data_IF_012016897434
#
_entry.id   IF_012016897434
#
_cell.length_a   1.000
_cell.length_b   1.000
_cell.length_c   1.000
_cell.angle_alpha   90.00
_cell.angle_beta   90.00
_cell.angle_gamma   90.00
#
_symmetry.space_group_name_H-M   'P 1'
#
loop_
_entity.id
_entity.type
_entity.pdbx_description
1 polymer ?
#
# COMPACT_ATOMS: atom_id res chain seq x y z
N UNK A 1 10.14 7.14 -10.41
CA UNK A 1 10.42 6.81 -9.32
C UNK A 1 12.20 6.26 -9.14
N UNK A 2 12.77 6.71 -8.30
CA UNK A 2 14.35 6.44 -7.96
C UNK A 2 14.77 5.14 -8.02
N UNK A 3 16.05 4.58 -8.71
CA UNK A 3 16.03 3.41 -8.41
C UNK A 3 16.68 2.82 -7.34
N UNK A 4 17.11 3.87 -6.41
CA UNK A 4 16.71 3.28 -4.77
C UNK A 4 15.87 3.26 -3.92
N UNK A 5 14.74 3.96 -3.96
CA UNK A 5 13.63 3.42 -3.28
C UNK A 5 12.94 2.02 -4.06
N UNK A 6 13.13 2.14 -5.49
CA UNK A 6 12.74 0.58 -6.10
C UNK A 6 13.60 -0.32 -5.52
N UNK A 7 14.49 -0.37 -5.44
CA UNK A 7 15.33 -1.31 -4.83
C UNK A 7 15.14 -1.76 -3.54
N UNK A 8 15.02 -0.50 -2.87
CA UNK A 8 14.59 -1.00 -1.00
C UNK A 8 13.15 -1.53 -1.34
N UNK A 9 12.51 -1.23 -2.12
CA UNK A 9 11.16 -1.58 -1.48
C UNK A 9 11.12 -3.43 -2.31
N UNK A 10 11.88 -3.53 -3.37
CA UNK A 10 12.07 -4.70 -3.78
C UNK A 10 13.08 -5.70 -2.85
N UNK A 11 14.35 -5.04 -2.42
CA UNK A 11 15.21 -6.28 -1.64
C UNK A 11 14.19 -6.10 0.38
N UNK A 12 13.82 -4.77 0.41
CA UNK A 12 13.37 -4.84 2.09
C UNK A 12 14.30 -4.36 2.88
N UNK A 13 14.67 -3.38 2.04
CA UNK A 13 15.85 -2.54 2.77
C UNK A 13 15.20 -1.02 3.38
N UNK A 14 14.99 -1.49 4.40
CA UNK A 14 14.02 0.08 5.09
C UNK A 14 14.93 0.83 5.09
N UNK A 15 17.01 0.41 5.62
CA UNK A 15 17.50 0.82 6.17
C UNK A 15 18.52 2.21 4.93
N UNK A 16 18.40 1.01 4.28
CA UNK A 16 18.63 2.54 2.94
C UNK A 16 17.61 3.20 2.18
N UNK A 17 16.35 2.66 2.16
CA UNK A 17 15.21 3.62 2.03
C UNK A 17 14.95 5.07 3.12
N UNK A 18 15.05 4.90 4.17
CA UNK A 18 15.27 5.93 5.25
C UNK A 18 16.78 6.63 5.13
N UNK A 19 17.69 6.16 4.68
CA UNK A 19 18.70 7.30 4.28
C UNK A 19 18.85 8.04 3.45
N UNK A 20 18.04 7.37 2.40
CA UNK A 20 17.72 7.74 0.49
C UNK A 20 16.54 9.21 0.90
N UNK A 21 15.29 8.98 1.79
CA UNK A 21 14.40 9.90 2.35
C UNK A 21 15.51 11.09 3.39
N UNK A 22 16.00 10.87 4.26
CA UNK A 22 16.74 11.50 5.26
C UNK A 22 17.64 12.46 4.12
N UNK A 23 18.02 11.91 2.93
CA UNK A 23 19.10 12.62 2.57
C UNK A 23 18.35 13.64 1.55
N UNK A 24 17.25 13.21 0.99
CA UNK A 24 16.69 14.06 0.15
C UNK A 24 15.70 15.22 0.64
N UNK A 25 15.84 14.85 2.25
CA UNK A 25 15.21 15.99 3.06
C UNK A 25 13.09 15.84 3.02
N UNK A 26 12.79 15.22 2.67
CA UNK A 26 11.32 14.69 2.50
C UNK A 26 10.53 13.65 2.79
N UNK A 27 9.80 12.74 2.99
CA UNK A 27 8.89 11.60 3.07
C UNK A 27 8.14 12.06 1.83
N UNK A 28 7.76 12.75 1.22
CA UNK A 28 7.42 12.91 -0.38
C UNK A 28 8.08 12.09 -1.25
N UNK A 29 9.44 11.83 -1.05
CA UNK A 29 10.24 11.31 -1.66
C UNK A 29 9.52 9.77 -1.78
N UNK A 30 9.06 9.15 -0.89
CA UNK A 30 8.46 7.76 -0.84
C UNK A 30 6.87 7.77 -1.80
N UNK A 31 6.62 9.09 -1.92
CA UNK A 31 5.08 9.28 -3.25
C UNK A 31 5.51 8.25 -4.37
N UNK A 32 6.94 8.55 -4.92
CA UNK A 32 7.63 8.20 -6.23
C UNK A 32 6.51 7.24 -6.75
N UNK A 33 6.35 7.10 -8.21
CA UNK A 33 5.76 5.93 -8.68
C UNK A 33 6.48 5.80 -9.94
N UNK A 34 6.29 4.08 -9.98
CA UNK A 34 7.25 3.55 -11.16
C UNK A 34 6.22 4.33 -12.42
N UNK A 35 6.81 3.53 -14.03
CA UNK A 35 6.01 3.96 -15.03
C UNK A 35 4.60 3.30 -15.07
N UNK A 36 4.34 2.54 -14.02
CA UNK A 36 3.23 1.12 -13.87
C UNK A 36 2.12 1.86 -12.78
N UNK A 37 2.43 3.36 -12.51
CA UNK A 37 2.30 3.70 -11.39
C UNK A 37 2.31 3.07 -9.92
N UNK A 38 2.97 1.90 -9.81
CA UNK A 38 2.92 1.47 -8.53
C UNK A 38 4.04 2.18 -7.65
N UNK A 39 3.17 2.28 -6.44
CA UNK A 39 4.06 3.21 -5.80
C UNK A 39 5.06 1.73 -4.87
N UNK A 40 6.06 2.06 -3.30
CA UNK A 40 6.79 1.28 -2.69
C UNK A 40 5.81 0.09 -2.17
N UNK A 41 4.55 0.30 -1.84
CA UNK A 41 3.39 -0.81 -1.05
C UNK A 41 2.45 -1.83 -2.15
N UNK A 42 2.91 -1.26 -3.71
CA UNK A 42 2.54 -2.31 -4.78
C UNK A 42 3.85 -2.97 -5.07
N UNK A 43 5.21 -2.96 -4.46
CA UNK A 43 6.02 -3.53 -5.51
C UNK A 43 6.95 -4.10 -4.11
N UNK A 44 6.76 -3.95 -2.95
CA UNK A 44 7.33 -5.15 -1.87
C UNK A 44 6.52 -6.29 -1.43
N UNK A 45 5.47 -6.43 -1.79
CA UNK A 45 4.76 -7.32 -1.40
C UNK A 45 4.73 -8.31 -2.58
N UNK A 46 5.13 -7.61 -3.99
CA UNK A 46 5.61 -8.85 -5.23
C UNK A 46 6.43 -9.41 -4.60
N UNK A 47 7.48 -9.14 -3.62
CA UNK A 47 8.74 -9.60 -3.71
C UNK A 47 8.71 -10.42 -2.07
N UNK A 48 7.50 -10.47 -1.50
CA UNK A 48 7.13 -11.13 -0.18
C UNK A 48 8.30 -10.43 0.99
N UNK A 49 8.16 -9.29 1.12
CA UNK A 49 8.90 -8.04 1.41
C UNK A 49 7.85 -7.88 3.24
N UNK A 50 7.79 -8.88 3.48
CA UNK A 50 6.99 -8.69 4.84
C UNK A 50 7.63 -8.03 5.87
N UNK A 51 8.65 -7.93 6.66
CA UNK A 51 9.96 -7.52 6.79
C UNK A 51 9.92 -5.75 6.56
N UNK A 52 9.84 -5.33 5.40
CA UNK A 52 9.29 -4.13 4.84
C UNK A 52 8.56 -3.42 5.49
N UNK A 53 7.22 -4.06 5.52
CA UNK A 53 6.01 -3.44 6.28
C UNK A 53 6.22 -3.16 7.47
N UNK A 54 6.67 -4.21 8.24
CA UNK A 54 6.87 -4.13 9.78
C UNK A 54 7.83 -2.92 10.39
N UNK A 55 8.90 -2.71 9.36
CA UNK A 55 9.78 -1.45 9.59
C UNK A 55 9.76 -0.33 9.11
N UNK A 56 9.05 -0.21 7.59
CA UNK A 56 8.78 1.43 7.09
C UNK A 56 7.87 2.29 8.15
N UNK A 57 8.45 3.53 7.99
CA UNK A 57 7.82 4.62 9.23
C UNK A 57 6.40 5.16 8.55
N UNK A 58 5.53 4.53 8.25
CA UNK A 58 4.32 4.82 7.66
C UNK A 58 3.44 5.20 8.65
N UNK A 59 3.75 5.42 9.92
CA UNK A 59 3.21 6.49 10.78
C UNK A 59 3.10 7.94 10.30
N UNK A 60 3.95 8.54 9.24
CA UNK A 60 3.78 9.80 9.07
C UNK A 60 2.79 9.55 8.16
N UNK A 61 1.86 10.87 8.45
CA UNK A 61 0.64 11.43 7.76
C UNK A 61 0.91 11.76 6.37
N UNK A 62 2.27 12.09 6.12
CA UNK A 62 2.57 12.34 4.44
C UNK A 62 2.45 10.86 3.92
N UNK A 63 2.49 9.66 4.37
CA UNK A 63 2.79 8.82 3.65
C UNK A 63 1.23 7.81 3.71
N UNK A 64 0.15 7.95 4.23
CA UNK A 64 -1.04 7.79 4.08
C UNK A 64 -2.06 7.72 2.57
N UNK A 65 -1.51 8.70 1.72
CA UNK A 65 -1.77 8.37 0.29
C UNK A 65 -1.79 6.97 -0.29
N UNK A 66 -0.40 6.68 0.24
CA UNK A 66 0.20 5.25 -0.28
C UNK A 66 -0.44 4.05 -0.19
N UNK A 67 -1.10 4.03 0.62
CA UNK A 67 -2.39 2.78 0.97
C UNK A 67 -3.45 2.94 -0.28
N UNK A 68 -3.77 4.21 -0.44
CA UNK A 68 -5.31 4.24 -1.00
C UNK A 68 -4.67 4.71 -2.74
N UNK A 69 -3.31 4.63 -2.93
CA UNK A 69 -2.95 4.90 -4.15
C UNK A 69 -3.33 3.74 -5.61
N UNK A 70 -4.04 4.19 -6.52
CA UNK A 70 -4.05 2.78 -7.24
C UNK A 70 -2.90 3.32 -8.58
N UNK A 71 -2.58 1.89 -9.04
CA UNK A 71 -2.14 2.07 -10.08
C UNK A 71 -2.21 2.36 -11.29
N UNK A 72 -1.31 2.12 -12.59
CA UNK A 72 -1.87 2.12 -13.82
C UNK A 72 -3.32 1.17 -13.97
N UNK A 73 -3.70 -0.16 -13.44
CA UNK A 73 -4.39 -0.91 -13.44
C UNK A 73 -5.47 -0.60 -12.54
N UNK A 74 -5.55 0.42 -11.84
CA UNK A 74 -6.67 0.88 -10.82
C UNK A 74 -6.39 -0.30 -9.36
N UNK A 75 -5.39 -0.98 -9.56
CA UNK A 75 -4.91 -1.92 -8.30
C UNK A 75 -4.66 -1.23 -6.90
N UNK A 76 -5.31 -1.27 -5.93
CA UNK A 76 -4.67 -0.48 -5.22
C UNK A 76 -3.27 -1.83 -4.23
N UNK A 77 -2.25 -0.87 -3.09
CA UNK A 77 -1.43 -1.79 -2.11
C UNK A 77 -2.56 -3.27 -2.06
N UNK A 78 -3.14 -2.84 -1.36
CA UNK A 78 -4.69 -4.21 -0.88
C UNK A 78 -4.67 -5.14 -1.92
N UNK A 79 -4.70 -4.88 -3.13
CA UNK A 79 -5.53 -5.76 -4.33
C UNK A 79 -3.98 -6.40 -4.25
N UNK A 80 -2.50 -6.10 -4.40
CA UNK A 80 -1.32 -6.60 -4.76
C UNK A 80 -1.17 -7.05 -3.98
N UNK A 81 -1.28 -6.90 -2.45
CA UNK A 81 -1.08 -7.65 -1.27
C UNK A 81 -1.77 -9.18 -1.18
N UNK A 82 -3.39 -8.88 -1.67
CA UNK A 82 -4.42 -10.26 -1.99
C UNK A 82 -3.82 -11.20 -3.02
N UNK A 83 -3.29 -10.39 -3.92
CA UNK A 83 -3.07 -11.23 -5.15
C UNK A 83 -1.85 -12.22 -4.78
N UNK A 84 -1.01 -11.66 -3.62
CA UNK A 84 0.40 -12.28 -3.86
C UNK A 84 0.17 -13.71 -2.38
N UNK A 85 -1.38 -13.26 -1.73
CA UNK A 85 -1.53 -14.29 -0.88
C UNK A 85 -1.08 -14.24 0.47
N UNK A 86 -0.78 -12.96 1.31
CA UNK A 86 -0.08 -12.71 2.00
C UNK A 86 -0.81 -12.08 2.84
N UNK A 87 -1.31 -12.91 4.41
CA UNK A 87 -2.24 -12.26 5.39
C UNK A 87 -1.70 -11.47 5.61
N UNK A 88 -0.20 -11.40 6.64
CA UNK A 88 -0.11 -10.38 6.90
C UNK A 88 0.44 -8.56 6.29
N UNK A 89 0.59 -9.47 5.13
CA UNK A 89 0.58 -7.74 3.94
C UNK A 89 -0.86 -7.54 4.20
N UNK A 90 -1.89 -8.23 3.83
CA UNK A 90 -3.41 -7.69 3.79
C UNK A 90 -3.78 -7.09 5.22
N UNK A 91 -3.46 -7.44 6.01
CA UNK A 91 -3.83 -7.00 7.56
C UNK A 91 -2.73 -5.75 7.75
N UNK A 92 -1.73 -6.01 7.32
CA UNK A 92 -0.75 -4.64 7.50
C UNK A 92 -1.56 -3.45 6.91
N UNK A 93 -1.68 -3.87 5.59
CA UNK A 93 -2.47 -2.75 4.64
C UNK A 93 -3.61 -1.92 5.28
N UNK A 94 -4.80 -3.03 5.55
CA UNK A 94 -5.63 -2.53 5.97
C UNK A 94 -6.07 -2.03 7.64
N UNK A 95 -5.07 -2.69 8.59
CA UNK A 95 -4.75 -1.82 9.67
C UNK A 95 -4.60 -0.19 9.33
N UNK A 96 -3.04 0.32 8.45
CA UNK A 96 -2.79 1.59 8.30
C UNK A 96 -3.72 2.59 7.41
N UNK A 97 -4.58 1.67 6.87
CA UNK A 97 -5.84 2.15 6.06
C UNK A 97 -6.58 2.43 6.64
N UNK A 98 -7.14 2.60 7.77
CA UNK A 98 -8.35 2.92 8.79
C UNK A 98 -7.89 3.78 8.83
N UNK A 99 -6.64 5.00 9.07
CA UNK A 99 -6.89 6.45 8.76
C UNK A 99 -6.48 6.94 7.03
N UNK A 100 -7.77 7.21 6.60
CA UNK A 100 -7.11 8.05 5.45
C UNK A 100 -6.37 9.02 5.40
N UNK A 101 -6.13 9.61 4.25
CA UNK A 101 -5.62 10.96 4.08
C UNK A 101 -6.51 11.96 4.41
N UNK A 102 -6.46 13.25 4.71
CA UNK A 102 -6.80 14.14 4.94
C UNK A 102 -7.79 15.04 3.32
N UNK A 103 -8.92 14.41 2.91
CA UNK A 103 -9.61 14.95 2.02
C UNK A 103 -10.82 15.24 2.35
N UNK A 104 -10.90 16.46 2.09
CA UNK A 104 -12.14 17.41 2.98
C UNK A 104 -12.99 16.96 2.10
N UNK A 105 -13.67 16.31 3.44
CA UNK A 105 -15.48 16.03 3.36
C UNK A 105 -15.80 15.75 4.92
N UNK A 106 -16.12 16.62 5.14
CA UNK A 106 -16.20 17.07 6.38
C UNK A 106 -18.23 15.96 7.02
N UNK A 107 -17.14 14.76 7.89
CA UNK A 107 -18.36 14.01 8.46
C UNK A 107 -17.46 13.17 9.61
N UNK A 108 -17.91 13.67 10.53
CA UNK A 108 -17.02 13.34 11.83
C UNK A 108 -17.04 12.15 12.59
N UNK A 109 -18.28 11.33 11.60
CA UNK A 109 -18.38 9.95 12.34
C UNK A 109 -18.06 9.23 11.33
N UNK A 110 -16.59 9.25 10.62
CA UNK A 110 -16.34 8.06 9.54
C UNK A 110 -14.67 7.37 9.25
N UNK A 111 -14.23 7.32 10.99
CA UNK A 111 -13.21 6.47 11.34
C UNK A 111 -13.20 4.95 11.32
N UNK A 112 -14.74 4.21 11.32
CA UNK A 112 -15.07 3.19 11.15
C UNK A 112 -15.67 2.71 9.67
N UNK A 113 -15.94 3.88 8.78
CA UNK A 113 -16.21 3.63 7.68
C UNK A 113 -15.12 3.69 6.24
N UNK A 114 -13.85 4.72 6.48
CA UNK A 114 -13.18 4.63 5.06
C UNK A 114 -12.42 3.19 5.07
N UNK A 115 -12.13 2.02 5.67
CA UNK A 115 -11.23 0.80 5.61
C UNK A 115 -12.59 0.19 4.71
N UNK A 116 -13.50 0.51 4.68
CA UNK A 116 -14.66 -0.30 4.50
C UNK A 116 -14.68 0.22 2.67
N UNK A 117 -14.70 1.20 2.82
CA UNK A 117 -14.60 2.00 1.11
C UNK A 117 -12.99 1.36 1.07
N UNK A 118 -12.11 1.71 1.11
CA UNK A 118 -11.20 0.49 0.48
C UNK A 118 -11.17 -0.81 0.31
N UNK A 119 -12.17 -1.25 1.00
CA UNK A 119 -12.69 -2.63 0.75
C UNK A 119 -13.43 -2.99 -0.15
N UNK A 120 -14.06 -2.22 -0.46
CA UNK A 120 -15.05 -2.06 -1.93
C UNK A 120 -14.59 -1.42 -2.84
N UNK A 121 -13.52 -0.78 -2.86
CA UNK A 121 -13.17 -0.10 -4.14
C UNK A 121 -12.27 -1.35 -4.70
N UNK A 122 -12.67 -0.64 -6.30
CA UNK A 122 -12.50 -2.24 -7.55
C UNK A 122 -11.22 -1.56 -7.96
N UNK A 123 -10.78 -2.43 -8.80
CA UNK A 123 -9.49 -2.25 -10.28
C UNK A 123 -10.49 -1.89 -11.06
N UNK A 124 -9.89 -1.77 -12.75
CA UNK A 124 -10.36 -1.33 -13.72
C UNK A 124 -11.05 -2.47 -14.44
N UNK A 125 -10.42 -3.90 -13.69
CA UNK A 125 -11.80 -5.13 -13.96
C UNK A 125 -12.32 -5.01 -13.17
N UNK A 126 -13.18 -4.09 -12.23
CA UNK A 126 -14.14 -4.50 -11.38
C UNK A 126 -14.54 -5.26 -10.46
N UNK A 127 -12.78 -5.99 -9.96
CA UNK A 127 -12.42 -6.66 -8.88
C UNK A 127 -12.29 -5.97 -7.68
N UNK A 128 -12.43 -6.14 -6.83
CA UNK A 128 -11.96 -6.22 -5.21
C UNK A 128 -10.72 -6.50 -4.97
N UNK A 129 -10.51 -6.32 -3.84
CA UNK A 129 -9.01 -7.30 -3.24
C UNK A 129 -9.64 -8.40 -3.00
N UNK A 130 -10.77 -8.65 -2.48
CA UNK A 130 -11.12 -10.51 -2.20
C UNK A 130 -11.57 -10.82 -3.44
N UNK A 131 -12.11 -10.30 -4.29
CA UNK A 131 -12.24 -10.73 -5.59
C UNK A 131 -10.80 -11.44 -6.13
N UNK A 132 -9.45 -10.79 -6.60
CA UNK A 132 -8.64 -10.77 -6.59
C UNK A 132 -7.69 -12.03 -5.80
N UNK A 133 -7.79 -12.33 -4.82
CA UNK A 133 -7.37 -13.79 -3.84
C UNK A 133 -7.84 -14.73 -3.83
N UNK A 134 -9.33 -14.86 -4.42
CA UNK A 134 -10.20 -15.61 -4.83
C UNK A 134 -10.09 -16.00 -6.08
N UNK A 135 -9.52 -15.28 -7.19
CA UNK A 135 -8.91 -15.68 -8.49
C UNK A 135 -7.56 -16.46 -8.10
N UNK A 136 -6.64 -16.11 -7.27
CA UNK A 136 -5.36 -16.61 -7.40
C UNK A 136 -5.52 -17.48 -6.19
N UNK A 137 -6.38 -17.92 -5.65
CA UNK A 137 -6.87 -19.38 -4.65
C UNK A 137 -6.36 -18.92 -3.12
N UNK A 138 -6.36 -17.66 -2.91
CA UNK A 138 -6.45 -17.46 -1.36
C UNK A 138 -7.89 -17.13 -0.93
N UNK A 139 -8.21 -18.33 -0.06
CA UNK A 139 -9.64 -17.74 0.56
C UNK A 139 -9.22 -17.30 2.06
N UNK A 140 -8.22 -16.39 2.81
CA UNK A 140 -7.91 -15.76 4.00
C UNK A 140 -7.86 -15.14 4.63
N UNK A 141 -7.92 -14.32 3.34
CA UNK A 141 -7.69 -12.87 3.05
C UNK A 141 -8.29 -11.83 4.19
N UNK A 142 -9.51 -11.96 4.59
CA UNK A 142 -10.82 -11.50 5.06
C UNK A 142 -10.93 -12.28 6.50
N UNK A 143 -10.73 -11.94 7.51
CA UNK A 143 -10.90 -12.00 8.86
C UNK A 143 -10.55 -10.42 9.98
#
# INVERSE_FOLDING_TARGET
MDPSVHEAARSGDVVGLLKTVRKNGSTEFLLQKTPKGNNVLHIAPEFKQIAFFKNILLDDHQCRPLFWAANNKGNTPLHVGARVGSDEIVEFLIEHAKNPPPTGGADLESGGEAHKELLKRTNMEKETALHVALRYGYQTVAH
#
